data_IF_928148336308
#
_entry.id   IF_928148336308
#
_cell.length_a   1.000
_cell.length_b   1.000
_cell.length_c   1.000
_cell.angle_alpha   90.00
_cell.angle_beta   90.00
_cell.angle_gamma   90.00
#
_symmetry.space_group_name_H-M   'P 1'
#
loop_
_entity.id
_entity.type
_entity.pdbx_description
1 polymer ?
#
# COMPACT_ATOMS: atom_id res chain seq x y z
N UNK A 1 0.68 9.20 8.32
CA UNK A 1 0.38 8.26 8.67
C UNK A 1 0.61 7.43 7.18
N UNK A 2 1.05 6.18 7.98
CA UNK A 2 2.02 4.80 6.65
C UNK A 2 0.74 3.84 6.22
N UNK A 3 0.44 3.66 5.22
CA UNK A 3 0.43 2.90 4.84
C UNK A 3 1.03 1.21 4.62
N UNK A 4 1.35 -0.01 4.80
CA UNK A 4 1.87 -0.97 4.23
C UNK A 4 0.46 -1.36 3.11
N UNK A 5 1.23 -1.40 2.12
CA UNK A 5 0.54 -1.97 0.44
C UNK A 5 1.15 -3.49 -0.02
N UNK A 6 2.21 -4.18 -0.05
CA UNK A 6 3.22 -4.78 0.08
C UNK A 6 4.10 -5.76 0.32
N UNK A 7 4.33 -6.87 0.62
CA UNK A 7 5.38 -6.95 1.18
C UNK A 7 6.54 -8.08 0.11
N UNK A 8 7.96 -7.81 0.36
CA UNK A 8 8.55 -8.43 -0.79
C UNK A 8 9.46 -9.58 0.32
N UNK A 9 9.41 -10.60 -0.03
CA UNK A 9 9.95 -12.21 0.73
C UNK A 9 11.36 -12.03 -0.01
N UNK A 10 12.20 -12.04 0.34
CA UNK A 10 13.53 -12.99 -0.37
C UNK A 10 13.51 -14.23 -0.92
N UNK A 11 14.20 -14.44 -2.26
CA UNK A 11 14.16 -15.60 -2.39
C UNK A 11 13.93 -16.75 -1.90
N UNK A 12 15.21 -16.93 -1.22
CA UNK A 12 15.78 -18.04 -0.35
C UNK A 12 14.80 -18.97 0.58
N UNK A 13 14.19 -19.86 0.79
CA UNK A 13 13.15 -20.31 2.00
C UNK A 13 13.31 -19.74 3.14
N UNK A 14 14.71 -20.34 3.51
CA UNK A 14 15.76 -20.13 4.61
C UNK A 14 15.41 -18.73 5.69
N UNK A 15 15.07 -17.80 4.76
CA UNK A 15 15.03 -15.90 5.08
C UNK A 15 13.86 -15.45 5.04
N UNK A 16 12.78 -16.20 5.14
CA UNK A 16 11.23 -15.69 5.57
C UNK A 16 11.11 -14.78 6.17
N UNK A 17 12.20 -14.32 7.02
CA UNK A 17 11.81 -13.21 8.09
C UNK A 17 12.36 -12.05 7.84
N UNK A 18 13.09 -11.83 6.65
CA UNK A 18 13.65 -10.96 5.82
C UNK A 18 13.24 -10.31 5.06
N UNK A 19 11.54 -10.43 5.08
CA UNK A 19 10.93 -9.54 4.16
C UNK A 19 10.70 -8.23 4.50
N UNK A 20 10.92 -7.32 3.59
CA UNK A 20 10.60 -5.79 3.20
C UNK A 20 9.57 -5.49 3.06
N UNK A 21 8.66 -4.66 3.66
CA UNK A 21 7.49 -3.81 3.76
C UNK A 21 7.54 -2.60 2.45
N UNK A 22 6.88 -2.67 1.65
CA UNK A 22 6.69 -1.25 1.10
C UNK A 22 5.37 -0.43 1.72
N UNK A 23 5.72 0.86 1.34
CA UNK A 23 4.47 1.48 2.42
C UNK A 23 4.50 2.56 1.26
N UNK A 24 3.11 3.80 1.85
CA UNK A 24 2.68 4.97 1.26
C UNK A 24 3.21 5.79 2.99
N UNK A 25 3.88 6.97 2.66
CA UNK A 25 3.51 7.87 3.52
C UNK A 25 2.57 8.79 2.89
N UNK A 26 1.52 9.07 3.98
CA UNK A 26 0.29 9.98 3.94
C UNK A 26 0.45 10.88 5.11
N UNK A 27 -0.33 12.67 4.34
CA UNK A 27 0.10 13.63 5.05
C UNK A 27 -1.22 13.32 5.68
N UNK A 28 -1.41 14.81 6.38
CA UNK A 28 -2.72 14.91 7.57
C UNK A 28 -3.88 15.22 6.75
N UNK A 29 -3.87 15.36 5.33
CA UNK A 29 -4.71 15.78 4.48
C UNK A 29 -5.23 14.48 3.62
N UNK A 30 -4.36 13.46 3.87
CA UNK A 30 -4.54 11.86 3.06
C UNK A 30 -4.27 12.28 1.93
N UNK A 31 -3.28 12.90 1.30
CA UNK A 31 -2.47 12.81 0.30
C UNK A 31 -1.28 12.01 0.21
N UNK A 32 -0.97 11.49 -0.63
CA UNK A 32 0.17 10.78 -1.00
C UNK A 32 1.57 10.89 -0.84
N UNK A 33 2.09 11.64 -0.51
CA UNK A 33 3.26 12.36 -0.54
C UNK A 33 4.78 11.66 -0.55
N UNK A 34 4.54 10.30 -0.84
CA UNK A 34 5.67 9.20 -0.56
C UNK A 34 5.29 7.79 -0.88
N UNK A 35 6.34 7.42 -1.20
CA UNK A 35 6.25 6.12 -1.12
C UNK A 35 7.82 5.14 -0.59
N UNK A 36 8.04 4.39 0.48
CA UNK A 36 9.27 3.66 0.94
C UNK A 36 9.28 2.08 1.22
N UNK A 37 9.98 2.40 1.88
CA UNK A 37 10.50 0.51 1.70
C UNK A 37 11.12 0.33 3.40
N UNK A 38 10.84 -0.59 4.51
CA UNK A 38 11.41 -1.23 5.37
C UNK A 38 11.81 -2.43 5.57
N UNK A 39 12.45 -2.75 6.25
CA UNK A 39 12.81 -4.17 6.96
C UNK A 39 11.36 -4.49 7.82
N UNK A 40 10.98 -5.79 8.16
CA UNK A 40 10.65 -5.79 9.83
C UNK A 40 11.53 -5.26 10.95
N UNK A 41 12.34 -5.02 10.93
CA UNK A 41 13.05 -4.65 12.50
C UNK A 41 12.54 -3.01 12.41
N UNK A 42 12.72 -2.38 11.16
CA UNK A 42 12.74 -0.91 11.32
C UNK A 42 11.22 -0.45 11.40
N UNK A 43 10.06 -1.30 10.95
CA UNK A 43 8.91 -1.19 11.00
C UNK A 43 8.79 -1.45 12.82
N UNK A 44 9.02 -2.28 13.34
CA UNK A 44 9.24 -2.54 14.51
C UNK A 44 9.19 -1.42 15.12
N UNK A 45 10.42 -0.76 15.14
CA UNK A 45 11.20 0.35 15.79
C UNK A 45 9.95 1.35 15.96
N UNK A 46 9.58 1.89 14.76
CA UNK A 46 9.22 2.78 14.43
C UNK A 46 7.41 2.60 15.02
N UNK A 47 6.84 1.57 15.09
CA UNK A 47 5.99 1.22 15.80
C UNK A 47 6.16 1.60 17.38
N UNK A 48 6.93 1.11 17.84
CA UNK A 48 7.51 1.14 19.47
C UNK A 48 7.61 3.03 19.71
N UNK A 49 8.31 3.70 19.40
CA UNK A 49 8.51 5.24 18.72
C UNK A 49 6.93 5.77 18.74
N UNK A 50 6.18 5.65 18.19
CA UNK A 50 4.84 6.11 18.06
C UNK A 50 4.02 5.86 19.20
N UNK A 51 3.82 4.40 19.58
CA UNK A 51 3.29 3.87 20.41
C UNK A 51 3.86 4.97 21.92
N UNK A 52 5.39 5.53 21.73
CA UNK A 52 5.89 5.93 22.95
C UNK A 52 5.24 7.55 22.88
N UNK A 53 5.00 8.06 21.23
CA UNK A 53 4.75 9.85 21.73
C UNK A 53 3.80 9.48 21.77
N UNK A 54 2.40 9.00 21.51
CA UNK A 54 1.06 8.99 20.84
C UNK A 54 0.08 7.92 21.46
N UNK A 55 0.45 7.12 22.04
CA UNK A 55 -0.06 5.74 22.47
C UNK A 55 -0.61 4.69 21.87
N UNK A 56 -0.65 5.13 20.31
CA UNK A 56 -1.01 4.35 19.72
C UNK A 56 0.00 3.82 18.01
N UNK A 57 -0.44 3.48 16.96
CA UNK A 57 0.05 2.99 16.07
C UNK A 57 -0.38 3.89 15.05
N UNK A 58 0.54 4.84 14.19
CA UNK A 58 0.54 5.48 12.94
C UNK A 58 0.73 4.62 11.76
N UNK A 59 0.49 3.40 11.98
CA UNK A 59 0.80 2.23 10.31
C UNK A 59 -1.10 1.74 10.71
N UNK A 60 -1.03 1.37 9.36
CA UNK A 60 -1.89 0.63 8.67
C UNK A 60 -1.53 -0.29 7.73
N UNK A 61 -2.84 -1.24 7.31
CA UNK A 61 -2.37 -2.38 6.26
C UNK A 61 -4.06 -2.45 5.69
N UNK A 62 -4.02 -2.08 4.09
CA UNK A 62 -5.25 -3.20 3.50
C UNK A 62 -5.11 -4.59 3.39
N UNK A 63 -6.00 -5.53 3.96
CA UNK A 63 -5.77 -6.77 3.86
C UNK A 63 -6.39 -7.13 2.68
N UNK A 64 -6.05 -8.01 1.46
CA UNK A 64 -6.64 -8.82 0.53
C UNK A 64 -7.75 -9.30 1.03
N UNK A 65 -9.00 -8.74 0.15
CA UNK A 65 -10.23 -8.81 0.46
C UNK A 65 -10.99 -7.85 1.49
N UNK A 66 -10.77 -7.39 2.54
CA UNK A 66 -10.93 -6.07 3.20
C UNK A 66 -11.39 -4.65 2.84
N UNK A 67 -12.60 -4.15 2.60
CA UNK A 67 -12.55 -3.10 2.56
C UNK A 67 -12.20 -1.66 3.12
N UNK A 68 -11.15 -2.21 4.10
CA UNK A 68 -11.29 -1.04 5.34
C UNK A 68 -9.79 -1.75 5.69
N UNK A 69 -8.55 -0.20 5.61
CA UNK A 69 -7.43 -0.73 6.53
C UNK A 69 -7.36 -0.88 8.08
N UNK A 70 -6.97 -1.61 8.44
CA UNK A 70 -6.78 -2.12 9.62
C UNK A 70 -4.98 -1.61 10.55
N UNK A 71 -4.88 -1.07 11.56
CA UNK A 71 -4.09 -0.99 12.39
C UNK A 71 -3.26 -1.99 12.29
N UNK A 72 -1.85 -1.96 12.30
CA UNK A 72 -0.59 -2.67 12.56
C UNK A 72 -0.18 -2.26 13.80
N UNK A 73 -0.42 -3.32 14.80
CA UNK A 73 -0.30 -3.08 16.34
C UNK A 73 1.43 -3.88 16.71
N UNK A 74 2.06 -3.26 17.78
CA UNK A 74 3.03 -4.25 18.36
C UNK A 74 2.54 -5.68 18.59
N UNK A 75 1.69 -5.80 19.26
CA UNK A 75 1.00 -7.15 19.71
C UNK A 75 1.06 -8.47 18.34
N UNK A 76 0.93 -7.52 16.97
CA UNK A 76 0.99 -8.54 15.78
C UNK A 76 2.35 -8.93 15.47
N UNK A 77 3.61 -8.86 16.34
CA UNK A 77 4.62 -9.32 15.68
C UNK A 77 5.08 -10.09 17.34
N UNK A 78 4.69 -10.22 18.48
CA UNK A 78 4.83 -10.84 19.86
C UNK A 78 3.80 -12.28 18.99
N UNK A 79 3.06 -12.71 18.62
CA UNK A 79 2.25 -13.94 18.33
C UNK A 79 3.76 -14.92 17.66
N UNK A 80 3.32 -16.63 17.70
CA UNK A 80 3.77 -17.56 17.90
C UNK A 80 4.33 -18.00 16.27
N UNK A 81 4.84 -17.33 15.41
CA UNK A 81 4.94 -17.73 14.34
C UNK A 81 6.25 -16.11 13.90
N UNK A 82 6.84 -15.71 14.52
CA UNK A 82 7.96 -14.51 14.38
C UNK A 82 8.54 -14.79 12.95
N UNK A 83 8.58 -15.90 12.37
CA UNK A 83 9.45 -16.47 10.97
C UNK A 83 8.44 -16.33 10.11
N UNK A 84 6.76 -15.89 10.10
CA UNK A 84 6.09 -15.58 9.06
C UNK A 84 5.35 -14.30 8.81
N UNK A 85 5.32 -13.81 7.58
CA UNK A 85 4.33 -12.70 7.76
C UNK A 85 2.96 -12.93 8.14
N UNK A 86 2.48 -13.01 9.04
CA UNK A 86 1.51 -13.46 9.51
C UNK A 86 0.69 -12.12 10.25
N UNK A 87 1.38 -10.91 10.36
CA UNK A 87 0.87 -9.66 10.93
C UNK A 87 -0.27 -8.76 10.02
N UNK A 88 0.46 -8.97 9.03
CA UNK A 88 -0.33 -8.01 7.79
C UNK A 88 -1.23 -9.11 7.29
N UNK A 89 -1.91 -9.78 7.64
CA UNK A 89 -2.46 -10.81 6.47
C UNK A 89 -2.10 -11.39 5.01
N UNK A 90 -3.16 -11.21 4.28
CA UNK A 90 -2.62 -11.27 2.92
C UNK A 90 -2.57 -10.11 2.54
N UNK A 91 -1.45 -9.69 2.02
CA UNK A 91 -0.83 -8.58 1.37
C UNK A 91 -0.64 -8.92 0.14
N UNK A 92 -0.78 -8.01 -0.92
CA UNK A 92 -0.05 -8.30 -2.39
C UNK A 92 1.53 -8.28 -2.58
N UNK A 93 1.92 -9.76 -2.97
CA UNK A 93 3.54 -9.05 -3.23
C UNK A 93 3.87 -7.55 -4.21
N UNK A 94 4.83 -7.13 -4.35
CA UNK A 94 5.11 -6.10 -5.00
C UNK A 94 4.82 -6.47 -6.41
N UNK A 95 5.11 -7.34 -7.05
CA UNK A 95 4.76 -7.82 -8.43
C UNK A 95 3.20 -7.51 -8.15
N UNK A 96 2.45 -8.02 -7.81
CA UNK A 96 1.06 -8.10 -8.02
C UNK A 96 0.59 -6.79 -7.42
N UNK A 97 1.23 -5.88 -6.88
CA UNK A 97 1.13 -4.50 -6.54
C UNK A 97 1.07 -3.92 -8.04
N UNK A 98 2.33 -4.05 -8.24
CA UNK A 98 2.65 -3.17 -9.83
C UNK A 98 1.84 -3.51 -10.72
N UNK A 99 1.11 -4.77 -11.33
CA UNK A 99 0.57 -5.41 -11.74
C UNK A 99 -1.10 -4.09 -12.24
N UNK A 100 -1.77 -4.64 -10.63
CA UNK A 100 -2.51 -3.74 -10.31
C UNK A 100 -2.72 -1.67 -10.28
N UNK A 101 -1.50 -1.29 -10.22
CA UNK A 101 -1.42 0.10 -10.42
C UNK A 101 -1.18 0.16 -11.96
N UNK A 102 -0.30 -0.65 -12.94
CA UNK A 102 -0.77 -0.66 -14.29
C UNK A 102 -2.08 -0.72 -14.78
N UNK A 103 -2.50 -1.89 -14.43
CA UNK A 103 -4.02 -1.51 -14.74
C UNK A 103 -4.68 -0.77 -14.48
N UNK A 104 -4.84 0.04 -13.84
CA UNK A 104 -4.91 0.99 -12.85
C UNK A 104 -4.86 2.72 -14.33
N UNK A 105 -4.07 2.29 -14.25
CA UNK A 105 -3.12 3.63 -15.63
C UNK A 105 -3.73 3.62 -16.38
N UNK A 106 -3.66 2.34 -16.91
CA UNK A 106 -4.20 1.81 -18.49
C UNK A 106 -5.95 2.34 -18.82
N UNK A 107 -6.36 1.84 -17.48
CA UNK A 107 -8.02 2.22 -17.65
C UNK A 107 -8.37 4.11 -16.90
N UNK A 108 -7.12 4.48 -16.52
CA UNK A 108 -7.72 6.09 -16.43
C UNK A 108 -7.16 6.64 -17.96
N UNK A 109 -6.65 6.05 -18.68
CA UNK A 109 -5.91 6.43 -20.22
C UNK A 109 -6.69 6.56 -20.80
N UNK A 110 -7.30 5.42 -21.36
CA UNK A 110 -8.86 5.04 -21.59
C UNK A 110 -9.76 5.92 -21.33
N UNK A 111 -10.47 6.24 -20.40
CA UNK A 111 -11.16 6.64 -19.61
C UNK A 111 -10.87 8.00 -20.25
N UNK A 112 -9.66 9.18 -20.45
CA UNK A 112 -9.48 10.71 -20.27
C UNK A 112 -9.56 10.47 -22.19
N UNK A 113 -8.99 9.65 -23.02
CA UNK A 113 -9.03 9.38 -24.45
C UNK A 113 -10.99 9.66 -24.81
N UNK A 114 -11.59 8.83 -24.25
CA UNK A 114 -12.78 8.48 -24.60
C UNK A 114 -13.43 10.34 -24.55
N UNK A 115 -13.35 10.61 -23.22
CA UNK A 115 -14.04 12.16 -22.88
C UNK A 115 -13.25 13.01 -23.88
N UNK A 116 -11.99 13.20 -24.69
CA UNK A 116 -11.73 14.28 -25.66
C UNK A 116 -12.22 13.63 -26.80
N UNK A 117 -12.57 12.59 -27.25
CA UNK A 117 -13.25 12.64 -28.38
C UNK A 117 -14.92 12.78 -28.43
N UNK A 118 -15.22 12.59 -27.18
CA UNK A 118 -16.51 13.12 -26.96
C UNK A 118 -16.95 14.78 -26.88
N UNK A 119 -15.59 15.25 -26.59
CA UNK A 119 -15.27 17.12 -27.08
C UNK A 119 -15.78 17.44 -28.07
N UNK A 120 -14.84 16.70 -28.91
CA UNK A 120 -14.29 16.90 -30.03
C UNK A 120 -16.03 17.01 -31.15
N UNK A 121 -16.80 15.96 -31.11
CA UNK A 121 -17.97 15.96 -31.83
C UNK A 121 -19.06 16.73 -31.58
N UNK A 122 -19.13 17.57 -30.30
CA UNK A 122 -20.28 18.23 -29.75
C UNK A 122 -19.29 19.73 -30.11
N UNK A 123 -18.04 20.15 -30.48
CA UNK A 123 -17.83 21.51 -31.13
C UNK A 123 -17.77 21.84 -32.44
N UNK A 124 -18.43 20.52 -33.58
CA UNK A 124 -18.46 20.40 -34.80
C UNK A 124 -19.78 20.52 -35.01
N UNK A 125 -20.54 20.51 -34.25
CA UNK A 125 -22.09 20.37 -33.96
C UNK A 125 -22.78 21.80 -34.18
N UNK A 126 -21.65 22.51 -33.47
CA UNK A 126 -22.69 23.68 -33.32
C UNK A 126 -21.59 25.33 -34.24
N UNK A 127 -21.11 24.81 -35.18
CA UNK A 127 -20.28 25.55 -36.35
C UNK A 127 -21.01 25.68 -37.98
N UNK A 128 -22.11 24.72 -37.95
CA UNK A 128 -23.09 24.74 -39.07
C UNK A 128 -24.37 25.71 -39.18
#
# INVERSE_FOLDING_TARGET
>A
MYMAIAVEHPKHPSRRDQYHIWYLDIDDRGHVVGIGKKTREELIEALFRSYDATGRSNWRAFKKGDEQSTPIEIYDFISQNIFENTHFGELPTLAEFQKTVNLLRTRFAMQATETSECMTTVLTQHSA
#
